data_IF_614808603291
#
_entry.id   IF_614808603291
#
_cell.length_a   1.000
_cell.length_b   1.000
_cell.length_c   1.000
_cell.angle_alpha   90.00
_cell.angle_beta   90.00
_cell.angle_gamma   90.00
#
_symmetry.space_group_name_H-M   'P 1'
#
loop_
_entity.id
_entity.type
_entity.pdbx_description
1 polymer ?
#
# COMPACT_ATOMS: atom_id res chain seq x y z
N UNK A 1 13.07 5.04 -2.99
CA UNK A 1 14.16 5.30 -1.83
C UNK A 1 15.21 5.69 -1.87
N UNK A 2 15.82 6.94 -2.68
CA UNK A 2 16.56 7.95 -2.22
C UNK A 2 15.37 8.53 -0.63
N UNK A 3 16.47 8.58 0.64
CA UNK A 3 15.83 9.96 1.72
C UNK A 3 15.35 8.66 2.86
N UNK A 4 15.05 7.65 3.02
CA UNK A 4 14.88 6.77 3.48
C UNK A 4 15.94 6.28 4.83
N UNK A 5 17.22 6.53 4.74
CA UNK A 5 18.45 6.28 5.56
C UNK A 5 18.51 5.23 6.07
N UNK A 6 19.05 4.85 6.97
CA UNK A 6 19.33 3.20 7.70
C UNK A 6 17.85 2.76 8.42
N UNK A 7 16.76 4.15 8.61
CA UNK A 7 15.25 3.90 9.34
C UNK A 7 14.49 2.70 8.40
N UNK A 8 14.60 2.88 7.26
CA UNK A 8 13.63 1.42 6.20
C UNK A 8 12.28 2.65 5.92
N UNK A 9 11.78 1.85 4.89
CA UNK A 9 10.31 2.13 4.67
C UNK A 9 8.90 1.10 5.21
N UNK A 10 8.45 2.46 5.57
CA UNK A 10 6.74 1.55 5.57
C UNK A 10 6.17 2.21 4.46
N UNK A 11 5.28 0.81 3.89
CA UNK A 11 3.98 1.25 2.60
C UNK A 11 3.38 1.43 3.51
N UNK A 12 2.35 2.22 2.99
CA UNK A 12 0.48 2.57 3.25
C UNK A 12 -0.30 1.94 2.49
N UNK A 13 -0.84 1.37 1.83
CA UNK A 13 -2.08 1.16 0.74
C UNK A 13 -3.33 0.50 1.00
N UNK A 14 -4.79 0.93 1.31
CA UNK A 14 -5.71 0.19 1.22
C UNK A 14 -6.43 0.53 0.20
N UNK A 15 -5.84 -0.21 -0.96
CA UNK A 15 -6.39 -0.77 -2.34
C UNK A 15 -7.21 0.16 -3.08
N UNK A 16 -7.56 0.08 -3.22
CA UNK A 16 -9.28 0.61 -4.37
C UNK A 16 -10.28 0.87 -3.47
N UNK A 17 -10.04 1.21 -1.78
CA UNK A 17 -11.17 0.87 -0.76
C UNK A 17 -10.42 2.39 -0.22
N UNK A 18 -9.66 2.75 -0.52
CA UNK A 18 -9.34 4.08 0.06
C UNK A 18 -10.02 5.27 -1.11
N UNK A 19 -11.31 5.64 -0.88
CA UNK A 19 -11.51 6.83 -1.85
C UNK A 19 -11.22 8.49 -1.12
N UNK A 20 -10.68 8.76 -1.38
CA UNK A 20 -9.88 10.37 -0.51
C UNK A 20 -11.62 10.86 -0.10
N UNK A 21 -12.56 10.91 -1.48
CA UNK A 21 -13.95 11.55 -1.51
C UNK A 21 -14.89 10.60 -0.51
N UNK A 22 -14.49 9.92 -0.03
CA UNK A 22 -15.84 8.90 0.67
C UNK A 22 -15.04 8.35 2.07
N UNK A 23 -13.49 8.88 2.38
CA UNK A 23 -12.75 8.79 3.94
C UNK A 23 -12.68 10.20 4.40
N UNK A 24 -12.99 9.93 5.75
CA UNK A 24 -13.10 11.20 6.67
C UNK A 24 -11.83 11.42 6.73
N UNK A 25 -11.99 13.17 6.45
CA UNK A 25 -10.43 13.65 6.67
C UNK A 25 -10.07 13.86 7.72
N UNK A 26 -10.67 13.16 9.26
CA UNK A 26 -10.40 12.64 10.70
C UNK A 26 -9.39 11.92 10.47
N UNK A 27 -9.58 10.22 9.17
CA UNK A 27 -8.93 9.44 9.32
C UNK A 27 -7.67 9.97 8.53
N UNK A 28 -7.68 10.44 7.62
CA UNK A 28 -6.24 10.60 6.88
C UNK A 28 -5.21 11.52 7.86
N UNK A 29 -6.18 12.47 8.77
CA UNK A 29 -5.54 13.16 9.45
C UNK A 29 -4.85 12.30 10.18
N UNK A 30 -5.52 11.61 11.25
CA UNK A 30 -5.27 10.40 11.95
C UNK A 30 -3.55 9.64 11.46
N UNK A 31 -3.79 9.24 10.30
CA UNK A 31 -2.68 8.85 9.58
C UNK A 31 -1.46 9.28 9.16
N UNK A 32 -1.59 10.39 8.95
CA UNK A 32 -0.23 11.69 8.78
C UNK A 32 0.18 11.78 10.29
N UNK A 33 -0.65 12.27 11.34
CA UNK A 33 0.30 12.32 12.38
C UNK A 33 1.33 11.25 12.97
N UNK A 34 0.13 9.86 12.85
CA UNK A 34 1.07 8.79 13.39
C UNK A 34 2.85 8.71 12.22
N UNK A 35 2.10 8.80 11.11
CA UNK A 35 3.51 8.55 10.38
C UNK A 35 4.34 9.68 10.37
N UNK A 36 3.89 10.81 10.32
CA UNK A 36 4.83 12.06 10.98
C UNK A 36 5.74 11.80 12.09
N UNK A 37 5.32 10.93 13.09
CA UNK A 37 5.94 10.70 14.39
C UNK A 37 7.26 9.44 14.48
N UNK A 38 6.93 8.81 12.71
CA UNK A 38 7.78 7.64 12.34
C UNK A 38 9.32 8.31 11.68
N UNK A 39 9.89 7.50 12.21
CA UNK A 39 11.40 7.53 11.52
C UNK A 39 11.70 7.33 10.39
N UNK A 40 11.12 6.38 9.80
CA UNK A 40 10.56 5.82 8.94
C UNK A 40 10.21 6.93 7.43
N UNK A 41 11.01 6.72 6.36
CA UNK A 41 10.08 7.01 5.18
C UNK A 41 9.03 6.29 5.07
N UNK A 42 8.05 6.84 4.97
CA UNK A 42 6.37 6.50 4.76
C UNK A 42 5.94 6.32 2.87
N UNK A 43 6.06 5.87 2.43
CA UNK A 43 5.26 5.62 1.02
C UNK A 43 3.43 5.60 1.29
N UNK A 44 3.17 6.22 0.57
CA UNK A 44 1.41 6.54 1.37
C UNK A 44 0.76 6.44 -0.39
N UNK A 45 0.24 5.21 -1.08
CA UNK A 45 -1.15 5.31 -2.29
C UNK A 45 -2.25 5.96 -1.74
N UNK A 46 -2.44 7.41 -2.36
CA UNK A 46 -3.73 8.08 -2.01
C UNK A 46 -3.55 9.02 -3.06
N UNK A 47 -4.49 9.25 -3.52
CA UNK A 47 -4.97 10.07 -4.60
C UNK A 47 -5.26 11.59 -4.43
N UNK A 48 -4.99 12.29 -4.68
CA UNK A 48 -4.94 13.86 -4.39
C UNK A 48 -3.95 14.87 -3.10
N UNK A 49 -4.09 16.18 -2.82
CA UNK A 49 -2.86 16.66 -2.51
C UNK A 49 -3.69 16.99 -0.66
N UNK A 50 -2.26 16.56 0.26
CA UNK A 50 -2.87 16.57 1.43
C UNK A 50 -1.72 17.82 1.97
N UNK A 51 -2.87 19.25 3.05
CA UNK A 51 -2.11 20.01 3.60
C UNK A 51 -1.04 19.68 4.78
N UNK A 52 -0.35 20.15 4.95
CA UNK A 52 0.40 19.87 6.18
C UNK A 52 0.84 17.89 6.33
N UNK A 53 1.46 17.40 4.89
CA UNK A 53 2.11 16.53 4.83
C UNK A 53 3.41 16.41 5.34
N UNK A 54 3.74 15.54 6.34
CA UNK A 54 4.63 15.41 7.10
C UNK A 54 6.31 14.91 6.42
N UNK A 55 7.47 15.57 6.39
CA UNK A 55 8.37 15.40 5.54
C UNK A 55 8.82 14.48 5.21
N UNK A 56 8.74 13.28 6.19
CA UNK A 56 9.28 11.92 6.12
C UNK A 56 7.75 11.16 5.57
N UNK A 57 6.47 11.98 5.33
CA UNK A 57 5.49 10.91 4.19
C UNK A 57 5.56 11.50 2.79
N UNK A 58 5.22 10.24 2.07
CA UNK A 58 5.34 10.69 0.10
C UNK A 58 4.12 10.20 -0.28
N UNK A 59 3.05 11.02 -0.26
CA UNK A 59 2.21 10.51 -0.87
C UNK A 59 2.04 10.61 -2.40
N UNK A 60 1.85 9.15 -3.10
CA UNK A 60 1.78 9.26 -5.21
C UNK A 60 0.21 8.32 -4.99
N UNK A 61 0.14 8.71 -6.32
CA UNK A 61 -1.45 8.12 -6.71
C UNK A 61 -0.86 6.59 -7.27
N UNK A 62 0.08 6.44 -7.51
CA UNK A 62 0.48 5.34 -8.00
C UNK A 62 1.78 4.83 -7.48
N UNK A 63 1.89 3.40 -7.15
CA UNK A 63 3.04 2.93 -6.85
C UNK A 63 3.61 1.41 -7.34
N UNK A 64 4.56 1.36 -7.44
CA UNK A 64 4.85 -0.30 -7.82
C UNK A 64 4.89 -1.28 -6.39
N UNK A 65 4.10 -1.61 -5.79
CA UNK A 65 3.53 -2.25 -4.75
C UNK A 65 4.56 -3.43 -4.40
N UNK A 66 4.38 -4.55 -5.42
CA UNK A 66 5.30 -5.62 -5.08
C UNK A 66 6.72 -5.28 -5.19
N UNK A 67 7.16 -4.24 -6.29
CA UNK A 67 8.88 -3.67 -6.03
C UNK A 67 9.03 -3.43 -4.91
N UNK A 68 8.25 -2.86 -4.47
CA UNK A 68 8.37 -1.79 -2.84
C UNK A 68 8.27 -2.86 -1.78
N UNK A 69 7.84 -4.06 -2.05
CA UNK A 69 7.39 -5.21 -0.64
C UNK A 69 8.86 -5.92 -0.88
N UNK A 70 9.47 -6.13 -2.11
CA UNK A 70 10.24 -6.58 -2.47
C UNK A 70 11.57 -6.23 -2.15
N UNK A 71 11.79 -4.28 -1.89
CA UNK A 71 12.62 -4.10 -1.55
C UNK A 71 13.26 -4.69 -0.18
N UNK A 72 14.64 -4.61 0.16
CA UNK A 72 15.49 -4.83 1.61
C UNK A 72 14.83 -3.91 2.58
N UNK A 73 14.81 -2.33 2.42
CA UNK A 73 14.83 -1.29 3.53
C UNK A 73 13.51 -1.55 3.42
N UNK A 74 12.16 -2.51 2.64
CA UNK A 74 10.88 -2.25 3.37
C UNK A 74 10.87 -3.11 4.78
N UNK A 75 10.21 -2.48 5.77
CA UNK A 75 10.13 -2.53 6.91
C UNK A 75 9.05 -2.95 7.34
N UNK A 76 7.90 -2.44 6.91
CA UNK A 76 6.48 -2.78 6.84
C UNK A 76 5.86 -2.30 6.03
N UNK A 77 4.82 -3.27 5.95
CA UNK A 77 3.58 -3.00 4.93
C UNK A 77 1.85 -2.43 5.66
N UNK A 78 1.35 -1.47 5.51
CA UNK A 78 0.29 -1.23 6.69
C UNK A 78 -0.88 -1.63 4.88
N UNK A 79 -1.71 -2.29 5.29
CA UNK A 79 -2.89 -2.88 4.71
C UNK A 79 -4.33 -2.86 5.09
N UNK A 80 -4.97 -2.59 4.45
CA UNK A 80 -6.88 -3.23 4.69
C UNK A 80 -6.82 -4.66 4.65
N UNK A 81 -5.95 -5.57 4.67
CA UNK A 81 -5.94 -6.88 3.98
C UNK A 81 -6.50 -7.70 3.22
N UNK A 82 -6.63 -7.35 1.91
CA UNK A 82 -6.36 -7.48 0.52
C UNK A 82 -5.61 -8.73 0.23
N UNK A 83 -6.44 -10.00 -0.22
CA UNK A 83 -5.94 -10.96 -0.45
C UNK A 83 -4.40 -10.99 -1.17
N UNK A 84 -4.40 -10.11 -2.37
CA UNK A 84 -3.39 -10.01 -2.96
C UNK A 84 -1.90 -9.21 -2.57
N UNK A 85 -2.61 -8.31 -1.67
CA UNK A 85 -0.94 -7.57 -0.71
C UNK A 85 -0.80 -8.04 -0.05
N UNK A 86 -1.62 -8.97 0.86
CA UNK A 86 -1.32 -10.35 2.07
C UNK A 86 -0.37 -11.34 1.22
N UNK A 87 -0.27 -11.64 0.32
CA UNK A 87 0.38 -13.06 -0.14
C UNK A 87 1.75 -12.51 -0.70
N UNK A 88 1.76 -11.05 -0.96
CA UNK A 88 3.20 -10.13 -1.71
C UNK A 88 3.62 -9.74 -0.34
N UNK A 89 3.79 -9.69 0.57
CA UNK A 89 4.44 -8.88 1.43
C UNK A 89 4.55 -9.98 2.36
N UNK A 90 4.11 -11.93 2.54
CA UNK A 90 4.22 -12.72 3.11
C UNK A 90 5.42 -13.37 1.94
N UNK A 91 5.17 -13.72 0.72
CA UNK A 91 5.84 -13.65 0.03
C UNK A 91 7.74 -12.94 -0.22
N UNK A 92 7.70 -11.86 0.63
CA UNK A 92 8.46 -10.78 0.79
C UNK A 92 9.57 -11.29 2.01
N UNK A 93 8.51 -11.67 3.13
CA UNK A 93 8.53 -11.60 4.75
C UNK A 93 8.58 -10.59 5.33
N UNK A 94 7.54 -9.26 4.72
CA UNK A 94 7.35 -7.89 5.32
C UNK A 94 5.75 -8.41 6.04
N UNK A 95 6.56 -7.48 7.73
CA UNK A 95 5.48 -7.58 8.76
C UNK A 95 4.64 -6.76 8.11
N UNK A 96 3.38 -6.70 8.99
CA UNK A 96 2.15 -6.11 8.63
C UNK A 96 1.71 -5.57 9.72
N UNK A 97 0.91 -4.37 9.54
CA UNK A 97 -0.27 -3.94 9.89
C UNK A 97 -1.31 -3.69 9.37
N UNK A 98 -2.74 -4.36 9.93
CA UNK A 98 -3.92 -4.56 8.85
C UNK A 98 -4.97 -3.31 9.92
N UNK A 99 -5.89 -2.95 9.14
CA UNK A 99 -7.00 -2.05 9.28
C UNK A 99 -8.25 -2.61 8.25
N UNK A 100 -8.93 -4.14 8.59
CA UNK A 100 -9.90 -4.52 7.92
C UNK A 100 -11.04 -3.85 7.94
N UNK A 101 -11.81 -3.34 6.49
CA UNK A 101 -13.07 -2.52 6.59
C UNK A 101 -13.86 -3.28 6.15
N UNK A 102 -14.24 -4.62 5.54
CA UNK A 102 -15.13 -5.19 4.88
C UNK A 102 -14.71 -6.70 4.51
N UNK A 103 -15.46 -7.27 4.00
CA UNK A 103 -15.65 -9.01 3.70
C UNK A 103 -14.89 -9.44 4.09
N UNK A 104 -14.07 -10.63 3.49
CA UNK A 104 -13.27 -11.59 4.57
C UNK A 104 -11.85 -10.90 5.17
N UNK A 105 -11.49 -9.58 5.38
CA UNK A 105 -10.29 -9.23 5.29
C UNK A 105 -10.20 -9.13 7.44
N UNK A 106 -10.94 -9.28 7.93
CA UNK A 106 -11.19 -9.54 9.25
C UNK A 106 -10.59 -10.84 9.70
N UNK A 107 -11.26 -12.05 8.96
CA UNK A 107 -10.49 -13.45 8.56
C UNK A 107 -9.16 -13.28 8.80
N UNK A 108 -8.86 -12.71 8.06
CA UNK A 108 -7.50 -12.70 7.19
C UNK A 108 -6.54 -12.00 8.02
N UNK A 109 -6.72 -11.23 8.43
CA UNK A 109 -6.40 -10.67 9.59
C UNK A 109 -6.48 -11.51 10.58
N UNK A 110 -6.94 -12.10 11.21
CA UNK A 110 -6.94 -12.65 12.33
C UNK A 110 -6.12 -14.34 11.74
N UNK A 111 -5.88 -14.81 10.97
CA UNK A 111 -5.21 -15.91 10.56
C UNK A 111 -3.64 -15.28 10.39
N UNK A 112 -3.42 -14.31 9.96
CA UNK A 112 -1.71 -13.66 9.89
C UNK A 112 -1.49 -13.20 11.23
N UNK A 113 -2.68 -12.83 12.46
CA UNK A 113 -2.35 -12.46 13.92
C UNK A 113 -1.73 -13.78 14.76
N UNK A 114 -2.99 -14.67 14.46
CA UNK A 114 -2.08 -15.92 14.37
C UNK A 114 -1.32 -16.80 14.55
N UNK A 115 0.02 -16.52 13.24
CA UNK A 115 0.91 -16.61 12.53
C UNK A 115 2.10 -15.67 12.83
N UNK A 116 1.82 -14.37 13.83
CA UNK A 116 2.48 -13.84 14.56
C UNK A 116 2.82 -12.75 13.66
N UNK A 117 2.54 -12.51 12.52
CA UNK A 117 3.30 -11.85 11.25
C UNK A 117 2.50 -10.30 11.25
N UNK A 118 1.34 -10.14 11.89
CA UNK A 118 0.50 -8.52 11.85
C UNK A 118 0.09 -8.25 12.75
N UNK A 119 -0.18 -7.28 12.85
CA UNK A 119 -1.08 -6.77 14.04
C UNK A 119 -2.51 -5.94 13.63
N UNK A 120 -3.68 -5.93 13.95
CA UNK A 120 -4.88 -5.23 13.82
C UNK A 120 -5.09 -3.98 14.09
N UNK A 121 -5.70 -2.81 13.94
CA UNK A 121 -6.40 -1.69 13.89
C UNK A 121 -7.88 -1.22 13.84
N UNK A 122 -8.44 -1.11 14.34
CA UNK A 122 -9.66 -0.54 14.35
C UNK A 122 -9.94 0.51 13.29
N UNK A 123 -11.07 0.35 12.25
CA UNK A 123 -11.10 1.69 11.16
C UNK A 123 -11.27 3.23 12.09
N UNK A 124 -11.62 3.35 13.00
CA UNK A 124 -12.19 4.54 13.45
C UNK A 124 -10.80 4.47 14.98
N UNK A 125 -9.36 3.70 14.58
CA UNK A 125 -8.38 4.04 15.14
C UNK A 125 -7.81 5.45 15.80
N UNK A 126 -7.14 6.01 16.38
CA UNK A 126 -6.98 7.28 16.95
C UNK A 126 -5.20 6.93 16.32
N UNK A 127 -4.48 8.09 16.30
CA UNK A 127 -3.24 8.50 15.95
C UNK A 127 -2.36 8.02 16.76
N UNK A 128 -2.36 7.56 18.01
CA UNK A 128 -1.80 6.75 18.94
C UNK A 128 -1.70 5.28 18.83
N UNK A 129 -3.34 4.82 18.28
CA UNK A 129 -2.92 3.43 18.39
C UNK A 129 -2.87 3.16 16.93
N UNK A 130 -2.56 4.03 16.02
CA UNK A 130 -2.16 3.52 14.67
C UNK A 130 -0.28 3.26 14.85
N UNK A 131 0.04 4.82 15.43
CA UNK A 131 1.57 4.63 15.92
C UNK A 131 1.77 3.44 16.76
N UNK A 132 1.47 3.02 18.10
CA UNK A 132 1.64 1.61 18.85
C UNK A 132 1.38 0.68 17.59
N UNK A 133 0.22 0.40 17.10
CA UNK A 133 0.16 -0.82 15.97
C UNK A 133 1.53 -0.92 15.43
N UNK A 134 2.18 -0.30 14.88
CA UNK A 134 3.64 0.13 13.97
C UNK A 134 4.67 -0.01 14.55
N UNK A 135 4.56 -0.20 15.82
CA UNK A 135 6.35 -0.15 16.82
C UNK A 135 6.19 -1.07 17.25
N UNK A 136 4.46 -1.87 17.79
CA UNK A 136 4.59 -2.82 18.50
C UNK A 136 5.00 -4.51 17.54
N UNK A 137 4.44 -4.08 16.27
CA UNK A 137 5.07 -5.53 15.62
C UNK A 137 6.63 -5.49 15.70
N UNK A 138 6.69 -6.62 15.81
CA UNK A 138 8.18 -7.11 15.74
C UNK A 138 9.00 -7.45 14.45
N UNK A 139 10.15 -7.45 14.16
CA UNK A 139 10.70 -7.91 12.73
C UNK A 139 10.71 -9.09 12.70
N UNK A 140 10.18 -10.25 13.92
CA UNK A 140 10.10 -11.36 13.45
C UNK A 140 9.11 -11.85 13.08
N UNK A 141 8.73 -11.75 11.20
CA UNK A 141 8.08 -12.37 10.63
C UNK A 141 9.23 -13.92 10.29
N UNK A 142 8.17 -14.93 10.00
CA UNK A 142 9.04 -15.87 9.65
C UNK A 142 9.75 -15.86 8.42
N UNK A 143 10.77 -16.11 8.09
CA UNK A 143 11.61 -15.96 7.03
C UNK A 143 10.74 -16.40 5.66
N UNK A 144 11.02 -15.49 4.67
CA UNK A 144 10.47 -15.77 3.66
C UNK A 144 10.49 -16.96 3.10
N UNK A 145 9.55 -17.85 2.33
CA UNK A 145 9.75 -19.09 2.24
C UNK A 145 11.24 -19.29 1.65
N UNK A 146 11.67 -20.32 1.96
CA UNK A 146 13.27 -20.81 1.68
C UNK A 146 13.69 -20.60 0.20
N UNK A 147 14.77 -20.15 -0.18
CA UNK A 147 14.74 -19.86 -1.41
C UNK A 147 14.81 -18.62 -2.38
N UNK A 148 13.84 -17.51 -1.47
CA UNK A 148 14.22 -16.04 -2.19
C UNK A 148 14.73 -15.21 -2.01
N UNK A 149 15.85 -14.54 -2.18
CA UNK A 149 16.65 -13.37 -1.80
C UNK A 149 16.31 -12.17 -2.50
N UNK A 150 15.66 -11.30 -1.41
CA UNK A 150 14.91 -10.18 -1.60
C UNK A 150 16.54 -9.19 -2.66
N UNK A 151 15.49 -9.01 -4.05
CA UNK A 151 16.51 -8.65 -5.19
C UNK A 151 16.98 -7.09 -4.46
N UNK A 152 18.15 -7.07 -4.57
CA UNK A 152 18.98 -5.56 -4.38
C UNK A 152 18.64 -4.69 -5.10
N UNK A 153 17.90 -4.57 -6.20
CA UNK A 153 17.67 -3.22 -7.01
C UNK A 153 16.71 -2.91 -7.53
N UNK A 154 15.82 -2.26 -7.15
CA UNK A 154 14.67 -1.23 -7.65
C UNK A 154 14.45 -1.31 -8.96
N UNK A 155 14.07 -1.61 -9.91
CA UNK A 155 13.57 -1.30 -10.75
C UNK A 155 12.26 -0.93 -11.44
N UNK A 156 11.78 0.54 -11.43
CA UNK A 156 10.89 1.00 -11.33
C UNK A 156 9.63 0.25 -12.45
N UNK A 157 8.63 -0.31 -12.10
CA UNK A 157 7.48 -0.63 -13.40
C UNK A 157 7.08 0.45 -13.47
N UNK A 158 6.41 0.68 -14.91
CA UNK A 158 5.88 1.85 -15.03
C UNK A 158 4.13 1.32 -14.93
N UNK A 159 3.34 2.60 -14.36
CA UNK A 159 2.40 2.11 -14.38
C UNK A 159 1.11 1.34 -15.08
N UNK A 160 0.66 0.80 -15.11
CA UNK A 160 -0.18 -0.04 -16.10
C UNK A 160 -1.32 0.80 -16.36
N UNK A 161 -0.96 1.02 -17.72
CA UNK A 161 -1.76 1.60 -19.01
C UNK A 161 -3.09 1.40 -18.62
N UNK A 162 -4.21 2.17 -17.76
CA UNK A 162 -5.80 1.89 -18.04
C UNK A 162 -6.19 1.45 -19.28
N UNK A 163 -6.28 0.08 -19.76
CA UNK A 163 -7.07 -0.55 -20.74
C UNK A 163 -8.34 0.62 -21.37
N UNK A 164 -7.28 1.47 -22.42
CA UNK A 164 -8.57 2.32 -23.22
C UNK A 164 -8.92 1.30 -24.39
N UNK A 165 -10.32 0.69 -23.57
CA UNK A 165 -10.93 0.52 -25.93
C UNK A 165 -11.43 1.36 -25.95
N UNK A 166 -10.43 2.05 -27.06
CA UNK A 166 -10.88 2.88 -28.22
C UNK A 166 -11.55 2.40 -28.96
N UNK A 167 -13.01 1.96 -28.92
CA UNK A 167 -13.80 1.42 -30.22
C UNK A 167 -13.50 2.90 -31.14
N UNK A 168 -12.97 2.48 -32.11
CA UNK A 168 -12.43 3.32 -33.42
C UNK A 168 -14.29 2.77 -33.97
N UNK A 169 -14.57 3.84 -34.05
CA UNK A 169 -16.11 3.62 -34.90
C UNK A 169 -15.76 3.83 -35.68
N UNK A 170 -15.40 3.13 -37.04
CA UNK A 170 -14.85 3.20 -38.37
C UNK A 170 -15.99 4.25 -39.56
N UNK A 171 -15.74 5.66 -39.46
CA UNK A 171 -17.01 6.26 -39.99
C UNK A 171 -16.85 5.43 -41.52
N UNK A 172 -17.90 4.93 -41.85
CA UNK A 172 -18.63 4.45 -42.76
C UNK A 172 -18.79 5.87 -44.09
N UNK A 173 -18.05 6.17 -44.59
CA UNK A 173 -17.79 7.15 -46.20
C UNK A 173 -19.04 6.27 -46.93
N UNK A 174 -20.16 7.30 -47.56
CA UNK A 174 -20.78 6.76 -48.70
C UNK A 174 -20.72 6.32 -49.84
N UNK A 175 -21.36 5.72 -50.73
CA UNK A 175 -20.64 5.28 -52.26
C UNK A 175 -21.07 6.55 -53.07
N UNK A 176 -20.07 6.91 -53.67
CA UNK A 176 -19.85 7.58 -55.00
C UNK A 176 -20.57 7.22 -55.79
N UNK A 177 -22.23 7.73 -56.25
CA UNK A 177 -22.60 7.21 -57.62
C UNK A 177 -22.20 7.57 -58.95
N UNK A 178 -21.93 6.76 -59.61
CA UNK A 178 -20.82 7.03 -60.68
C UNK A 178 -21.12 6.47 -62.02
N UNK A 179 -22.65 6.68 -63.11
CA UNK A 179 -23.02 6.46 -64.66
C UNK A 179 -23.94 5.78 -64.58
#
# INVERSE_FOLDING_TARGET
MAGSGEAGVVLFTMGFIFNPKTVPLSVIRAFMGAFGRLKQRVLVKLEGTYEHTPPNVKVVDWLPQQDILAHEKTVLFFTHCGMHGILEALHYGVPMVGMPVFADQQDVLMRLQERGVARGVHKEASEDEIFQAINDISPECPPPVPNITRPAAFTPRPRPMAGGTRHEHEGRRPPEDGR
#
